data_IF_108729961523
#
_entry.id   IF_108729961523
#
_cell.length_a   1.000
_cell.length_b   1.000
_cell.length_c   1.000
_cell.angle_alpha   90.00
_cell.angle_beta   90.00
_cell.angle_gamma   90.00
#
_symmetry.space_group_name_H-M   'P 1'
#
loop_
_entity.id
_entity.type
_entity.pdbx_description
1 polymer ?
#
# COMPACT_ATOMS: atom_id res chain seq x y z
N UNK A 1 -21.60 -43.65 -35.63
CA UNK A 1 -22.24 -43.59 -34.59
C UNK A 1 -21.34 -42.79 -33.73
N UNK A 2 -22.15 -42.85 -32.25
CA UNK A 2 -21.15 -41.66 -31.90
C UNK A 2 -20.36 -42.07 -30.96
N UNK A 3 -19.11 -42.10 -30.63
CA UNK A 3 -18.23 -42.18 -28.93
C UNK A 3 -18.43 -41.71 -28.33
N UNK A 4 -18.20 -41.60 -26.93
CA UNK A 4 -18.82 -40.91 -25.61
C UNK A 4 -17.14 -40.89 -24.91
N UNK A 5 -16.09 -39.81 -25.04
CA UNK A 5 -14.84 -39.25 -24.19
C UNK A 5 -14.79 -40.02 -22.97
N UNK A 6 -14.13 -40.94 -22.48
CA UNK A 6 -14.00 -41.01 -21.18
C UNK A 6 -13.19 -40.13 -19.99
N UNK A 7 -12.71 -39.66 -20.20
CA UNK A 7 -12.21 -38.53 -19.58
C UNK A 7 -13.42 -37.27 -19.83
N UNK A 8 -14.14 -36.73 -20.26
CA UNK A 8 -14.97 -35.83 -20.26
C UNK A 8 -16.17 -35.90 -20.31
N UNK A 9 -17.03 -37.17 -21.11
CA UNK A 9 -18.65 -37.28 -21.21
C UNK A 9 -18.76 -36.55 -22.82
N UNK A 10 -17.93 -35.83 -23.28
CA UNK A 10 -18.10 -35.50 -24.47
C UNK A 10 -18.93 -36.56 -25.44
N UNK A 11 -20.05 -36.19 -26.48
CA UNK A 11 -19.99 -37.06 -27.35
C UNK A 11 -19.17 -36.39 -28.79
N UNK A 12 -18.41 -37.74 -29.17
CA UNK A 12 -17.42 -37.48 -30.72
C UNK A 12 -17.57 -38.75 -31.47
N UNK A 13 -17.56 -37.90 -33.36
CA UNK A 13 -17.15 -38.97 -33.81
C UNK A 13 -16.84 -40.23 -33.87
N UNK A 14 -17.17 -40.94 -34.21
CA UNK A 14 -16.22 -42.55 -33.93
C UNK A 14 -15.32 -42.55 -34.66
N UNK A 15 -14.71 -41.77 -35.98
CA UNK A 15 -13.37 -41.54 -36.32
C UNK A 15 -12.60 -40.54 -35.51
N UNK A 16 -13.31 -39.81 -34.53
CA UNK A 16 -12.38 -38.76 -33.61
C UNK A 16 -11.19 -39.24 -32.98
N UNK A 17 -9.61 -39.02 -33.57
CA UNK A 17 -8.74 -39.33 -32.94
C UNK A 17 -8.68 -38.43 -31.73
N UNK A 18 -9.08 -37.41 -31.36
CA UNK A 18 -8.75 -37.10 -30.31
C UNK A 18 -9.94 -36.21 -29.79
N UNK A 19 -10.50 -36.16 -28.58
CA UNK A 19 -11.68 -35.66 -27.87
C UNK A 19 -11.83 -34.04 -28.51
N UNK A 20 -13.13 -33.55 -28.95
CA UNK A 20 -13.18 -31.92 -29.30
C UNK A 20 -13.14 -30.96 -27.85
N UNK A 21 -13.61 -31.98 -26.69
CA UNK A 21 -13.77 -30.59 -25.55
C UNK A 21 -12.70 -30.58 -25.09
N UNK A 22 -11.81 -31.72 -24.45
CA UNK A 22 -10.40 -31.87 -24.15
C UNK A 22 -9.86 -32.80 -24.35
N UNK A 23 -9.27 -32.87 -25.85
CA UNK A 23 -7.98 -33.66 -26.34
C UNK A 23 -7.84 -34.93 -25.94
N UNK A 24 -8.46 -35.59 -25.73
CA UNK A 24 -7.85 -36.87 -25.05
C UNK A 24 -8.36 -38.08 -26.29
N UNK A 25 -6.70 -38.41 -26.00
CA UNK A 25 -6.04 -39.25 -28.17
C UNK A 25 -6.93 -40.78 -27.02
N UNK A 26 -8.04 -41.02 -28.73
CA UNK A 26 -8.82 -42.42 -28.65
C UNK A 26 -7.70 -43.38 -28.90
N UNK A 27 -6.62 -43.40 -29.65
CA UNK A 27 -5.59 -44.47 -30.08
C UNK A 27 -5.20 -45.45 -28.53
N UNK A 28 -5.17 -44.85 -27.46
CA UNK A 28 -4.29 -45.39 -26.28
C UNK A 28 -5.66 -46.68 -25.71
N UNK A 29 -6.89 -46.54 -26.17
CA UNK A 29 -7.63 -47.42 -25.62
C UNK A 29 -7.66 -49.12 -26.71
N UNK A 30 -7.17 -48.63 -28.14
CA UNK A 30 -6.88 -50.16 -28.71
C UNK A 30 -5.66 -50.39 -28.23
N UNK A 31 -5.02 -50.70 -27.31
CA UNK A 31 -3.47 -51.20 -26.94
C UNK A 31 -3.52 -52.61 -25.55
N UNK A 32 -4.94 -53.10 -25.18
CA UNK A 32 -5.55 -53.75 -24.49
C UNK A 32 -5.51 -55.06 -25.37
N UNK A 33 -4.35 -55.82 -25.14
CA UNK A 33 -4.94 -57.79 -25.30
C UNK A 33 -4.57 -58.48 -26.69
N UNK A 34 -3.92 -59.53 -26.67
CA UNK A 34 -3.44 -60.35 -25.41
C UNK A 34 -2.04 -60.87 -25.63
N UNK A 35 -1.47 -61.36 -24.33
CA UNK A 35 -0.06 -61.86 -23.98
C UNK A 35 0.29 -62.89 -24.42
N UNK A 36 1.29 -63.48 -25.33
CA UNK A 36 1.98 -64.57 -25.96
C UNK A 36 2.76 -64.66 -26.58
N UNK A 37 3.84 -64.00 -26.33
CA UNK A 37 4.96 -63.89 -27.42
C UNK A 37 6.40 -63.55 -26.36
N UNK A 38 7.79 -64.66 -26.34
CA UNK A 38 8.79 -64.07 -25.60
C UNK A 38 9.61 -63.34 -26.55
N UNK A 39 8.89 -61.81 -26.34
CA UNK A 39 9.81 -61.02 -27.29
C UNK A 39 11.34 -60.62 -26.37
N UNK A 40 12.24 -61.17 -27.24
CA UNK A 40 13.76 -60.90 -27.45
C UNK A 40 14.19 -59.76 -27.16
N UNK A 41 14.46 -58.70 -26.10
CA UNK A 41 14.98 -57.31 -25.62
C UNK A 41 16.46 -57.65 -26.76
N UNK A 42 16.08 -57.16 -27.95
CA UNK A 42 17.16 -56.23 -28.59
C UNK A 42 16.76 -54.72 -29.62
N UNK A 43 16.65 -54.19 -28.68
CA UNK A 43 17.48 -52.66 -28.68
C UNK A 43 17.03 -51.65 -27.92
N UNK A 44 17.94 -50.31 -27.65
CA UNK A 44 18.04 -49.29 -27.12
C UNK A 44 17.41 -48.16 -28.47
N UNK A 45 16.16 -48.06 -28.57
CA UNK A 45 15.71 -46.48 -28.90
C UNK A 45 15.74 -45.84 -28.02
N UNK A 46 16.85 -45.26 -27.96
CA UNK A 46 17.38 -44.05 -27.29
C UNK A 46 17.13 -42.84 -28.32
N UNK A 47 16.31 -42.83 -28.28
CA UNK A 47 15.63 -41.33 -29.29
C UNK A 47 15.06 -40.12 -28.27
N UNK A 48 15.96 -39.11 -28.06
CA UNK A 48 15.92 -38.08 -27.09
C UNK A 48 14.46 -37.27 -27.72
N UNK A 49 13.40 -37.48 -27.44
CA UNK A 49 12.31 -36.53 -27.70
C UNK A 49 12.46 -35.14 -27.79
N UNK A 50 12.55 -34.00 -28.78
CA UNK A 50 12.79 -32.98 -28.67
C UNK A 50 12.09 -32.01 -27.05
N UNK A 51 12.24 -31.76 -26.01
CA UNK A 51 11.96 -31.47 -24.82
C UNK A 51 11.44 -30.16 -25.15
N UNK A 52 10.65 -30.05 -25.88
CA UNK A 52 9.65 -28.75 -25.95
C UNK A 52 9.30 -28.11 -24.54
N UNK A 53 10.32 -27.83 -23.84
CA UNK A 53 10.23 -27.25 -22.38
C UNK A 53 10.19 -25.65 -22.38
N UNK A 54 8.99 -25.13 -22.31
CA UNK A 54 8.86 -23.99 -22.30
C UNK A 54 9.72 -23.29 -21.53
N UNK A 55 10.35 -22.09 -22.10
CA UNK A 55 11.54 -21.39 -21.97
C UNK A 55 11.17 -21.42 -20.18
N UNK A 56 12.30 -21.84 -19.54
CA UNK A 56 12.33 -21.75 -18.69
C UNK A 56 13.04 -20.50 -18.22
N UNK A 57 12.11 -19.49 -17.72
CA UNK A 57 12.81 -18.69 -16.76
C UNK A 57 13.56 -18.46 -15.41
N UNK A 58 14.38 -17.97 -15.77
CA UNK A 58 15.80 -18.57 -14.99
C UNK A 58 15.43 -17.86 -13.81
N UNK A 59 14.63 -18.75 -12.67
CA UNK A 59 13.94 -18.10 -11.51
C UNK A 59 15.16 -17.95 -10.60
N UNK A 60 16.28 -18.91 -10.90
CA UNK A 60 17.76 -18.72 -9.95
C UNK A 60 18.64 -17.35 -9.77
N UNK A 61 18.69 -16.73 -11.12
CA UNK A 61 19.39 -15.61 -11.37
C UNK A 61 18.61 -14.21 -10.39
N UNK A 62 17.36 -14.39 -10.72
CA UNK A 62 16.29 -13.37 -9.61
C UNK A 62 16.45 -14.13 -8.12
N UNK A 63 16.70 -14.65 -7.52
CA UNK A 63 17.05 -15.20 -6.59
C UNK A 63 17.94 -14.44 -5.63
N UNK A 64 19.42 -14.53 -6.47
CA UNK A 64 20.66 -14.13 -6.19
C UNK A 64 20.38 -12.12 -5.98
N UNK A 65 19.51 -11.78 -7.00
CA UNK A 65 19.50 -10.41 -6.61
C UNK A 65 18.73 -10.13 -5.57
N UNK A 66 17.23 -10.34 -5.38
CA UNK A 66 16.45 -9.89 -4.59
C UNK A 66 17.06 -9.48 -3.31
N UNK A 67 18.01 -10.44 -2.67
CA UNK A 67 17.87 -9.72 -1.33
C UNK A 67 19.38 -8.64 -1.14
N UNK A 68 20.14 -8.02 -2.22
CA UNK A 68 20.79 -7.18 -2.66
C UNK A 68 19.89 -5.83 -3.20
N UNK A 69 18.72 -5.71 -3.25
CA UNK A 69 17.72 -4.79 -4.28
C UNK A 69 16.81 -4.49 -2.73
N UNK A 70 16.67 -5.26 -1.88
CA UNK A 70 15.73 -4.77 -0.47
C UNK A 70 16.35 -3.94 0.00
N UNK A 71 17.82 -3.93 0.15
CA UNK A 71 18.56 -2.97 1.18
C UNK A 71 18.64 -1.06 0.52
N UNK A 72 18.70 -1.20 -0.72
CA UNK A 72 18.52 0.25 -1.34
C UNK A 72 16.86 0.74 -1.27
N UNK A 73 16.22 -0.13 -1.48
CA UNK A 73 14.84 0.09 -1.28
C UNK A 73 14.45 0.66 0.10
N UNK A 74 14.64 -0.01 1.41
CA UNK A 74 14.36 0.54 2.39
C UNK A 74 14.84 1.83 2.62
N UNK A 75 16.12 2.29 2.48
CA UNK A 75 16.51 3.25 2.45
C UNK A 75 15.97 4.55 1.64
N UNK A 76 15.76 4.13 0.38
CA UNK A 76 14.42 5.13 -0.34
C UNK A 76 13.69 5.60 0.07
N UNK A 77 12.74 4.45 0.68
CA UNK A 77 11.71 4.91 1.76
C UNK A 77 11.44 5.73 2.42
N UNK A 78 12.63 5.62 3.19
CA UNK A 78 12.80 6.17 4.44
C UNK A 78 13.42 7.38 4.03
N UNK A 79 13.91 7.72 2.85
CA UNK A 79 14.34 9.62 2.68
C UNK A 79 13.30 9.60 1.76
N UNK A 80 12.70 9.15 1.34
CA UNK A 80 11.19 9.85 0.59
C UNK A 80 9.87 10.06 1.55
N UNK A 81 9.77 9.37 2.85
CA UNK A 81 9.12 10.03 3.58
C UNK A 81 9.67 11.18 5.01
N UNK A 82 10.95 11.29 4.73
CA UNK A 82 11.74 12.59 5.12
C UNK A 82 11.54 13.64 4.38
N UNK A 83 11.80 13.71 3.13
CA UNK A 83 11.27 14.38 2.21
C UNK A 83 9.62 15.25 2.14
N UNK A 84 8.87 13.81 2.21
CA UNK A 84 7.45 14.30 2.82
C UNK A 84 7.28 15.25 3.64
N UNK A 85 8.00 15.19 4.73
CA UNK A 85 7.69 15.76 6.02
C UNK A 85 8.43 16.99 5.90
N UNK A 86 9.77 17.32 5.77
CA UNK A 86 9.95 18.28 5.27
C UNK A 86 9.24 19.25 4.42
N UNK A 87 8.59 18.89 3.24
CA UNK A 87 7.85 19.49 2.49
C UNK A 87 6.41 20.15 2.93
N UNK A 88 6.16 19.02 4.13
CA UNK A 88 4.80 19.42 4.82
C UNK A 88 4.81 20.46 6.00
N UNK A 89 6.73 20.58 6.64
CA UNK A 89 6.75 21.33 7.32
C UNK A 89 6.47 22.66 6.62
N UNK A 90 7.56 22.81 5.65
CA UNK A 90 7.53 23.94 4.54
C UNK A 90 6.49 24.53 4.12
N UNK A 91 5.29 23.68 4.13
CA UNK A 91 4.06 24.01 3.43
C UNK A 91 3.33 24.90 4.43
N UNK A 92 3.65 25.10 5.47
CA UNK A 92 2.89 24.90 6.68
C UNK A 92 3.77 26.13 7.66
N UNK A 93 4.67 26.24 7.99
CA UNK A 93 5.63 27.58 8.56
C UNK A 93 5.22 28.88 8.07
N UNK A 94 4.13 29.43 7.03
CA UNK A 94 3.84 30.05 6.75
C UNK A 94 2.49 30.72 8.01
N UNK A 95 2.17 29.61 8.04
CA UNK A 95 1.11 30.13 9.45
C UNK A 95 1.23 30.65 10.98
N UNK A 96 2.48 30.33 11.07
CA UNK A 96 3.34 30.99 12.39
C UNK A 96 3.49 32.93 12.13
N UNK A 97 3.71 33.38 10.90
CA UNK A 97 4.09 34.73 10.98
C UNK A 97 3.21 35.64 11.54
N UNK A 98 1.84 35.35 11.87
CA UNK A 98 1.12 36.28 11.62
C UNK A 98 0.70 36.63 13.64
N UNK A 99 2.01 37.57 13.82
CA UNK A 99 2.35 38.10 15.40
C UNK A 99 1.02 39.25 15.70
N UNK A 100 0.07 38.50 16.62
CA UNK A 100 -1.08 39.21 17.69
C UNK A 100 -2.24 38.16 17.67
N UNK A 101 -2.37 37.77 18.98
CA UNK A 101 -3.70 37.55 18.99
C UNK A 101 -4.29 36.08 18.81
N UNK A 102 -5.43 35.53 18.88
CA UNK A 102 -5.82 34.31 17.92
C UNK A 102 -4.53 33.55 17.03
N UNK A 103 -3.82 34.56 16.24
CA UNK A 103 -3.10 33.72 15.29
C UNK A 103 -1.90 33.20 15.72
N UNK A 104 -1.81 33.41 16.71
CA UNK A 104 -0.20 32.92 17.67
C UNK A 104 -0.54 31.51 18.27
N UNK A 105 -2.25 31.58 18.72
CA UNK A 105 -2.40 30.59 19.45
C UNK A 105 -2.07 29.40 17.80
N UNK A 106 -2.93 29.43 16.95
CA UNK A 106 -3.02 28.77 15.63
C UNK A 106 -1.76 28.46 15.35
N UNK A 107 -1.25 29.45 15.42
CA UNK A 107 0.68 28.81 15.35
C UNK A 107 1.64 28.34 15.94
N UNK A 108 1.20 28.38 17.05
CA UNK A 108 1.36 27.52 18.38
C UNK A 108 1.12 26.20 17.77
N UNK A 109 -0.38 25.61 17.36
CA UNK A 109 -0.81 24.40 17.68
C UNK A 109 -0.05 23.77 16.45
N UNK A 110 -0.16 24.63 15.24
CA UNK A 110 0.43 24.32 14.03
C UNK A 110 1.97 23.97 14.16
N UNK A 111 2.80 24.56 15.29
CA UNK A 111 4.14 24.00 15.54
C UNK A 111 3.97 22.96 16.19
N UNK A 112 2.93 22.49 17.07
CA UNK A 112 3.45 20.95 17.90
C UNK A 112 3.00 19.82 16.45
N UNK A 113 2.12 20.46 15.16
CA UNK A 113 1.79 19.51 14.81
C UNK A 113 2.93 19.26 13.86
N UNK A 114 3.96 20.03 13.48
CA UNK A 114 5.06 19.95 13.08
C UNK A 114 5.78 19.05 13.54
N UNK A 115 6.49 19.42 14.54
CA UNK A 115 7.14 18.48 15.63
C UNK A 115 6.96 17.07 15.55
N UNK A 116 5.40 16.72 15.48
CA UNK A 116 4.92 15.73 15.75
C UNK A 116 5.08 15.03 14.26
N UNK A 117 4.67 15.75 13.16
CA UNK A 117 5.11 14.67 11.68
C UNK A 117 7.03 14.48 11.45
N UNK A 118 7.63 15.44 11.93
CA UNK A 118 9.00 15.28 11.88
C UNK A 118 9.45 13.63 13.09
N UNK A 119 8.84 13.94 14.37
CA UNK A 119 9.31 12.88 15.01
C UNK A 119 8.47 11.62 14.57
N UNK A 120 7.36 11.59 13.72
CA UNK A 120 6.62 10.28 13.03
C UNK A 120 7.60 9.87 11.72
N UNK A 121 8.14 10.92 10.84
CA UNK A 121 9.24 10.39 9.95
C UNK A 121 10.37 10.08 10.10
N UNK A 122 10.89 10.91 11.53
CA UNK A 122 12.17 9.94 12.01
C UNK A 122 12.31 9.22 12.36
N UNK A 123 10.88 8.41 13.11
CA UNK A 123 10.53 6.79 13.46
C UNK A 123 10.49 6.35 12.55
N UNK A 124 9.62 6.10 11.45
CA UNK A 124 9.82 5.67 10.59
C UNK A 124 10.98 5.59 9.38
N UNK A 125 12.13 6.32 9.34
CA UNK A 125 13.65 6.01 9.29
C UNK A 125 13.71 5.30 9.88
N UNK A 126 14.23 5.59 11.47
CA UNK A 126 14.88 4.67 12.22
C UNK A 126 14.40 3.46 12.21
N UNK A 127 12.65 2.71 11.95
CA UNK A 127 12.39 1.52 11.66
C UNK A 127 13.20 0.70 10.59
N UNK A 128 12.86 1.50 9.46
CA UNK A 128 13.48 1.15 7.88
C UNK A 128 14.93 0.97 8.24
N UNK A 129 16.10 1.06 8.99
CA UNK A 129 16.88 1.02 9.12
C UNK A 129 17.31 -0.32 10.04
N UNK A 130 16.08 -0.40 10.29
CA UNK A 130 16.17 -1.71 11.48
C UNK A 130 15.82 -2.85 10.92
N UNK A 131 14.88 -2.39 9.80
CA UNK A 131 13.95 -3.31 8.90
C UNK A 131 13.37 -4.28 10.01
N UNK A 132 13.09 -3.47 11.03
CA UNK A 132 11.91 -4.20 11.95
C UNK A 132 11.09 -3.33 12.33
N UNK A 133 9.58 -2.90 12.50
CA UNK A 133 8.65 -2.18 13.20
C UNK A 133 8.53 -3.08 14.34
N UNK A 134 9.32 -2.53 15.70
CA UNK A 134 8.82 -3.37 16.96
C UNK A 134 7.67 -2.78 17.54
N UNK A 135 6.90 -3.56 18.10
CA UNK A 135 5.45 -3.12 18.59
C UNK A 135 5.96 -1.80 19.51
N UNK A 136 6.98 -2.01 20.38
CA UNK A 136 7.21 -0.15 20.98
C UNK A 136 7.13 0.84 19.93
N UNK A 137 7.69 1.00 18.65
CA UNK A 137 8.15 1.99 17.43
C UNK A 137 5.82 2.01 17.19
N UNK A 138 5.20 1.01 17.00
CA UNK A 138 3.98 1.05 16.23
C UNK A 138 2.97 1.83 17.55
N UNK A 139 3.49 1.33 18.91
CA UNK A 139 2.85 1.90 20.12
C UNK A 139 3.22 3.97 20.20
N UNK A 140 4.42 4.07 19.96
CA UNK A 140 5.02 5.48 19.70
C UNK A 140 4.48 5.90 18.41
N UNK A 141 4.30 5.44 17.54
CA UNK A 141 3.59 6.53 15.57
C UNK A 141 1.90 6.58 16.49
N UNK A 142 1.11 4.90 17.12
CA UNK A 142 0.07 5.46 17.48
C UNK A 142 -0.29 6.74 18.62
N UNK A 143 0.59 6.62 19.21
CA UNK A 143 0.58 8.11 20.61
C UNK A 143 0.75 9.64 19.96
N UNK A 144 1.88 9.63 18.78
CA UNK A 144 2.26 10.61 17.65
C UNK A 144 0.80 10.93 16.98
N UNK A 145 0.10 10.09 16.59
CA UNK A 145 -1.07 10.19 15.08
C UNK A 145 -2.25 10.70 16.65
N UNK A 146 -2.33 9.95 18.11
CA UNK A 146 -3.14 10.90 18.66
C UNK A 146 -2.79 12.07 19.02
N UNK A 147 -1.75 12.49 19.33
CA UNK A 147 -1.59 13.98 19.88
C UNK A 147 -1.38 14.59 18.46
N UNK A 148 -1.54 14.26 17.31
CA UNK A 148 -1.62 15.23 16.20
C UNK A 148 -3.10 15.43 15.76
N UNK A 149 -3.78 14.35 16.22
CA UNK A 149 -5.37 14.93 15.62
C UNK A 149 -5.78 15.58 16.71
N UNK A 150 -5.79 15.48 17.88
CA UNK A 150 -5.91 16.33 18.88
C UNK A 150 -5.66 17.67 18.30
N UNK A 151 -4.43 17.97 18.53
CA UNK A 151 -4.14 19.32 17.82
C UNK A 151 -4.67 19.69 16.60
N UNK A 152 -5.22 18.86 15.51
CA UNK A 152 -5.95 19.03 14.39
C UNK A 152 -7.33 19.94 14.93
N UNK A 153 -7.68 18.70 15.90
CA UNK A 153 -9.16 19.49 16.61
C UNK A 153 -8.86 20.57 17.36
N UNK A 154 -7.83 21.04 17.91
CA UNK A 154 -7.68 22.44 18.49
C UNK A 154 -7.90 23.57 17.61
N UNK A 155 -6.96 22.79 16.48
CA UNK A 155 -6.77 24.10 15.49
C UNK A 155 -7.95 24.65 14.45
N UNK A 156 -8.77 23.57 14.48
CA UNK A 156 -10.05 23.93 13.63
C UNK A 156 -11.41 24.76 14.73
N UNK A 157 -11.10 24.46 16.10
CA UNK A 157 -11.80 25.08 17.16
C UNK A 157 -11.46 26.50 17.17
N UNK A 158 -10.22 26.81 17.19
CA UNK A 158 -9.25 28.01 17.86
C UNK A 158 -10.10 28.81 15.90
N UNK A 159 -9.73 28.09 15.02
CA UNK A 159 -10.23 28.80 13.53
C UNK A 159 -12.06 29.54 13.52
N UNK A 160 -12.68 29.26 14.45
CA UNK A 160 -13.92 29.34 14.62
C UNK A 160 -15.29 28.85 14.09
N UNK A 161 -16.58 29.39 14.06
CA UNK A 161 -17.90 28.70 13.82
C UNK A 161 -18.08 27.99 12.93
N UNK A 162 -17.58 27.84 11.69
CA UNK A 162 -17.71 27.23 10.80
C UNK A 162 -16.44 25.67 10.82
N UNK A 163 -15.51 25.69 11.42
CA UNK A 163 -14.75 24.64 11.52
C UNK A 163 -15.07 23.57 12.97
N UNK A 164 -16.15 24.28 13.35
CA UNK A 164 -16.25 23.63 14.91
C UNK A 164 -16.62 22.33 14.79
N UNK A 165 -17.36 21.95 13.90
CA UNK A 165 -17.19 20.37 12.97
C UNK A 165 -16.44 19.40 13.03
N UNK A 166 -15.07 19.84 12.02
CA UNK A 166 -14.15 19.58 12.07
C UNK A 166 -13.08 19.42 13.11
N UNK A 167 -13.22 20.34 14.06
CA UNK A 167 -12.58 19.97 15.31
C UNK A 167 -13.13 19.01 16.65
N UNK A 168 -14.66 18.79 16.33
CA UNK A 168 -15.18 17.76 17.31
C UNK A 168 -14.64 16.15 16.38
N UNK A 169 -14.88 16.03 15.28
CA UNK A 169 -14.50 15.13 14.51
C UNK A 169 -13.24 14.40 14.70
N UNK A 170 -11.92 15.40 14.68
CA UNK A 170 -10.70 15.39 14.84
C UNK A 170 -10.39 14.99 16.21
N UNK A 171 -11.04 15.01 17.40
CA UNK A 171 -10.84 14.48 18.81
C UNK A 171 -11.60 13.79 18.87
N UNK A 172 -12.70 13.37 18.17
CA UNK A 172 -13.51 11.96 18.24
C UNK A 172 -12.64 11.03 17.82
N UNK A 173 -11.82 10.95 16.26
CA UNK A 173 -11.11 10.44 16.07
C UNK A 173 -9.97 10.12 16.68
N UNK A 174 -9.25 10.96 17.24
CA UNK A 174 -8.43 10.51 17.96
C UNK A 174 -8.66 9.45 18.91
N UNK A 175 -9.38 9.98 20.25
CA UNK A 175 -9.99 9.19 21.07
C UNK A 175 -10.41 7.59 20.23
N UNK A 176 -10.92 7.58 19.61
CA UNK A 176 -11.27 6.14 18.63
C UNK A 176 -9.48 5.10 18.15
N UNK A 177 -8.87 6.22 17.89
CA UNK A 177 -7.38 5.71 17.49
C UNK A 177 -6.71 5.30 18.75
N UNK A 178 -6.54 6.51 20.00
CA UNK A 178 -6.15 5.86 21.10
C UNK A 178 -6.95 4.59 21.71
N UNK A 179 -7.62 4.32 22.14
CA UNK A 179 -8.63 2.92 22.05
C UNK A 179 -8.48 1.66 21.21
N UNK A 180 -8.26 1.89 19.70
CA UNK A 180 -7.86 0.79 18.77
C UNK A 180 -6.26 0.57 19.09
N UNK A 181 -5.97 1.45 19.65
CA UNK A 181 -4.15 1.02 20.00
C UNK A 181 -3.92 0.18 20.81
N UNK A 182 -4.76 0.14 22.04
CA UNK A 182 -4.70 -0.25 23.29
C UNK A 182 -5.34 -2.29 22.98
N UNK A 183 -6.21 -2.21 22.55
CA UNK A 183 -7.04 -2.74 21.82
C UNK A 183 -6.46 -3.97 20.74
N UNK A 184 -5.49 -3.43 19.88
CA UNK A 184 -4.65 -3.96 19.13
C UNK A 184 -3.45 -4.72 19.77
N UNK A 185 -3.19 -4.31 20.44
CA UNK A 185 -2.21 -5.15 21.98
C UNK A 185 -2.82 -6.04 22.56
N UNK A 186 -4.02 -6.00 22.48
CA UNK A 186 -4.39 -7.26 22.90
C UNK A 186 -4.19 -8.88 22.55
N UNK A 187 -4.02 -9.96 23.37
CA UNK A 187 -3.68 -11.05 23.04
C UNK A 187 -5.07 -11.60 22.57
N UNK A 188 -5.99 -12.01 22.66
CA UNK A 188 -7.18 -11.93 22.33
C UNK A 188 -7.44 -11.24 20.90
N UNK A 189 -8.16 -12.11 19.92
CA UNK A 189 -8.25 -11.90 18.56
C UNK A 189 -9.19 -11.19 18.63
N UNK A 190 -10.22 -11.27 19.33
CA UNK A 190 -11.29 -10.63 19.22
C UNK A 190 -11.49 -9.11 19.61
N UNK A 191 -10.17 -8.64 20.45
CA UNK A 191 -9.92 -7.50 20.71
C UNK A 191 -9.17 -6.70 20.00
N UNK A 192 -8.48 -7.64 19.56
CA UNK A 192 -7.34 -6.89 18.26
C UNK A 192 -8.58 -7.11 17.20
N UNK A 193 -9.55 -7.61 16.71
CA UNK A 193 -10.33 -6.96 15.71
C UNK A 193 -11.25 -5.89 16.27
N UNK A 194 -11.60 -5.55 17.47
CA UNK A 194 -12.60 -4.30 17.80
C UNK A 194 -11.44 -3.17 17.90
N UNK A 195 -10.25 -3.52 18.13
CA UNK A 195 -9.27 -2.40 18.01
C UNK A 195 -9.07 -2.15 16.59
N UNK A 196 -8.95 -2.86 15.29
CA UNK A 196 -9.11 -2.83 13.93
C UNK A 196 -9.97 -1.78 13.26
N UNK A 197 -11.51 -2.05 14.42
CA UNK A 197 -12.67 -1.60 14.03
C UNK A 197 -12.38 -0.23 14.41
N UNK A 198 -12.03 -0.18 15.70
CA UNK A 198 -11.82 1.73 16.31
C UNK A 198 -11.37 2.28 15.63
N UNK A 199 -9.64 1.49 14.83
CA UNK A 199 -8.70 2.47 13.80
C UNK A 199 -9.54 2.84 12.47
N UNK A 200 -10.37 1.86 11.78
CA UNK A 200 -11.11 1.73 10.87
C UNK A 200 -11.92 3.52 11.16
N UNK A 201 -12.85 3.96 12.60
CA UNK A 201 -13.38 4.37 12.45
C UNK A 201 -12.91 5.87 12.32
N UNK A 202 -11.71 5.76 13.30
CA UNK A 202 -10.86 6.79 13.51
C UNK A 202 -10.81 7.05 12.32
N UNK A 203 -9.92 6.39 11.34
CA UNK A 203 -9.21 7.39 10.30
C UNK A 203 -10.94 7.77 8.92
N UNK A 204 -12.01 7.69 9.40
CA UNK A 204 -13.03 8.07 8.57
C UNK A 204 -13.44 9.06 8.86
N UNK A 205 -13.52 9.38 9.98
CA UNK A 205 -13.31 10.79 11.01
C UNK A 205 -12.35 11.89 10.92
N UNK A 206 -11.35 11.13 10.99
CA UNK A 206 -10.01 11.92 10.49
C UNK A 206 -10.61 12.34 8.30
N UNK A 207 -10.64 11.79 8.22
CA UNK A 207 -11.04 11.91 6.82
C UNK A 207 -11.89 13.01 6.49
N UNK A 208 -12.91 12.81 7.50
CA UNK A 208 -14.02 13.99 6.96
C UNK A 208 -13.56 15.27 7.87
N UNK A 209 -13.25 15.18 9.12
CA UNK A 209 -12.17 16.81 9.50
C UNK A 209 -11.80 17.23 8.08
N UNK A 210 -10.78 16.76 8.01
CA UNK A 210 -9.73 16.51 6.77
C UNK A 210 -10.84 17.50 5.61
N UNK A 211 -11.42 16.83 5.14
CA UNK A 211 -12.08 17.20 3.81
C UNK A 211 -13.05 18.16 4.55
N UNK A 212 -13.86 18.50 5.36
CA UNK A 212 -14.04 19.55 5.81
C UNK A 212 -13.82 21.30 6.17
N UNK A 213 -12.31 20.91 6.61
CA UNK A 213 -11.60 21.99 6.28
C UNK A 213 -11.17 22.14 5.26
N UNK A 214 -10.42 21.40 4.55
CA UNK A 214 -10.43 21.69 2.91
C UNK A 214 -11.68 22.29 1.96
N UNK A 215 -12.69 21.49 1.98
CA UNK A 215 -14.23 22.53 1.66
C UNK A 215 -13.90 23.83 1.82
N UNK A 216 -13.79 24.21 3.32
CA UNK A 216 -13.78 25.80 2.93
C UNK A 216 -12.94 26.54 2.01
N UNK A 217 -11.41 25.99 2.47
CA UNK A 217 -10.53 26.86 1.68
C UNK A 217 -10.44 26.84 0.08
N UNK A 218 -11.05 25.20 -0.61
CA UNK A 218 -11.66 25.46 -2.00
C UNK A 218 -12.67 26.51 -2.19
N UNK A 219 -13.02 27.14 -1.45
CA UNK A 219 -13.29 28.86 -1.91
C UNK A 219 -12.74 29.78 -2.77
N UNK A 220 -11.17 29.62 -2.32
CA UNK A 220 -10.32 30.41 -2.97
C UNK A 220 -9.49 29.72 -4.15
N UNK A 221 -9.90 29.00 -4.49
CA UNK A 221 -8.68 28.42 -5.84
C UNK A 221 -9.44 27.36 -6.28
N UNK A 222 -9.31 27.25 -7.69
CA UNK A 222 -9.90 25.86 -8.60
C UNK A 222 -9.54 24.79 -8.54
N UNK A 223 -9.58 24.39 -7.02
CA UNK A 223 -8.22 23.06 -6.39
C UNK A 223 -9.02 22.03 -6.37
N UNK A 224 -9.86 21.34 -7.34
CA UNK A 224 -10.34 20.36 -7.82
C UNK A 224 -9.72 19.37 -8.12
N UNK A 225 -8.46 19.57 -8.31
CA UNK A 225 -6.63 18.62 -8.17
C UNK A 225 -6.49 18.21 -7.30
N UNK A 226 -6.78 19.21 -5.94
CA UNK A 226 -6.31 18.51 -4.85
C UNK A 226 -7.25 17.84 -4.43
N UNK A 227 -8.56 17.26 -4.06
CA UNK A 227 -9.06 16.57 -3.87
C UNK A 227 -9.06 15.15 -4.02
N UNK A 228 -8.13 14.87 -5.66
CA UNK A 228 -8.01 13.85 -5.87
C UNK A 228 -6.65 12.96 -5.05
N UNK A 229 -5.82 13.56 -4.33
CA UNK A 229 -5.10 13.62 -3.23
C UNK A 229 -5.70 12.72 -2.40
N UNK A 230 -6.48 13.33 -1.91
CA UNK A 230 -7.60 12.84 -0.20
C UNK A 230 -7.71 12.10 -0.96
N UNK A 231 -8.72 11.23 -2.06
CA UNK A 231 -9.26 10.39 -2.28
C UNK A 231 -8.14 8.98 -2.41
N UNK A 232 -7.09 9.35 -2.98
CA UNK A 232 -5.96 8.47 -2.72
C UNK A 232 -5.66 7.92 -1.71
N UNK A 233 -5.17 8.98 -0.68
CA UNK A 233 -4.64 8.60 0.40
C UNK A 233 -6.04 8.07 1.41
N UNK A 234 -7.21 8.42 1.25
CA UNK A 234 -8.22 7.62 1.88
C UNK A 234 -8.26 5.89 1.66
N UNK A 235 -8.58 5.95 0.28
CA UNK A 235 -8.23 4.71 -0.55
C UNK A 235 -7.35 4.00 0.10
N UNK A 236 -6.54 4.24 0.25
CA UNK A 236 -5.34 3.54 0.90
C UNK A 236 -5.14 3.19 2.41
N UNK A 237 -5.82 4.11 3.09
CA UNK A 237 -6.15 3.96 4.48
C UNK A 237 -7.17 2.60 4.62
N UNK A 238 -8.35 2.85 4.11
CA UNK A 238 -8.86 1.68 4.04
C UNK A 238 -8.20 0.54 3.53
N UNK A 239 -7.64 0.34 2.33
CA UNK A 239 -6.97 -1.30 2.15
C UNK A 239 -5.44 -1.46 3.35
N UNK A 240 -5.17 -0.62 3.44
CA UNK A 240 -4.25 -0.64 4.87
C UNK A 240 -5.36 -1.33 6.29
N UNK A 241 -6.43 -0.76 6.42
CA UNK A 241 -7.45 -1.39 7.39
C UNK A 241 -7.83 -2.81 7.29
N UNK A 242 -8.26 -2.84 5.50
CA UNK A 242 -8.67 -4.51 5.56
C UNK A 242 -6.96 -5.17 5.40
N UNK A 243 -5.87 -4.82 5.01
CA UNK A 243 -4.99 -6.00 5.41
C UNK A 243 -4.87 -5.96 7.18
N UNK A 244 -4.98 -5.22 7.77
CA UNK A 244 -5.21 -5.60 9.26
C UNK A 244 -5.78 -6.62 9.82
N UNK A 245 -7.55 -6.43 9.03
CA UNK A 245 -8.22 -7.09 9.27
C UNK A 245 -8.14 -8.61 8.95
N UNK A 246 -7.17 -9.09 7.78
CA UNK A 246 -6.59 -10.24 7.02
C UNK A 246 -5.53 -10.95 7.94
N UNK A 247 -4.53 -10.12 8.48
CA UNK A 247 -3.64 -10.62 9.21
C UNK A 247 -3.68 -11.65 10.36
N UNK A 248 -4.97 -11.89 10.75
CA UNK A 248 -4.71 -12.93 11.99
C UNK A 248 -4.99 -14.60 10.88
N UNK A 249 -5.50 -14.06 9.83
CA UNK A 249 -6.08 -15.66 9.35
C UNK A 249 -4.55 -15.63 8.16
N UNK A 250 -3.40 -14.86 8.20
CA UNK A 250 -1.82 -15.32 7.59
C UNK A 250 -1.60 -16.30 8.06
N UNK A 251 -2.37 -16.87 8.84
CA UNK A 251 -1.53 -18.59 9.15
C UNK A 251 -1.49 -19.45 8.20
N UNK A 252 -2.62 -19.51 7.32
CA UNK A 252 -2.47 -19.62 5.67
C UNK A 252 -1.74 -18.89 4.53
N UNK A 253 -1.29 -19.85 4.22
CA UNK A 253 0.09 -19.49 3.34
C UNK A 253 -0.55 -18.59 2.13
N UNK A 254 -1.29 -18.92 1.39
CA UNK A 254 -2.06 -18.14 0.03
C UNK A 254 -2.56 -16.94 1.09
N UNK A 255 -2.73 -16.59 2.06
CA UNK A 255 -4.15 -15.57 2.80
C UNK A 255 -2.30 -14.67 3.26
N UNK A 256 -1.47 -15.34 3.63
CA UNK A 256 -0.17 -14.18 3.54
C UNK A 256 0.15 -13.75 2.09
N UNK A 257 0.42 -14.32 1.87
CA UNK A 257 0.89 -13.36 0.18
C UNK A 257 -0.44 -12.67 -0.05
N UNK A 258 -1.88 -12.86 -0.15
CA UNK A 258 -2.48 -11.51 -0.53
C UNK A 258 -2.60 -10.14 0.56
N UNK A 259 -1.99 -11.14 1.75
CA UNK A 259 -2.00 -10.06 2.58
C UNK A 259 -1.02 -8.78 2.30
N UNK A 260 0.29 -9.48 1.98
CA UNK A 260 1.58 -8.59 1.56
C UNK A 260 1.11 -7.96 -0.05
N UNK A 261 0.05 -8.23 -0.56
CA UNK A 261 0.27 -7.84 -2.05
C UNK A 261 -0.71 -6.55 -2.02
N UNK A 262 -1.62 -7.07 -0.98
CA UNK A 262 -2.74 -5.69 -0.75
C UNK A 262 -1.65 -4.50 0.10
N UNK A 263 -0.77 -5.18 0.95
CA UNK A 263 -0.19 -3.60 1.43
C UNK A 263 1.08 -3.20 0.37
N UNK A 264 1.37 -3.84 -0.79
CA UNK A 264 2.09 -3.27 -1.47
C UNK A 264 1.48 -2.27 -2.86
N UNK A 265 -0.07 -2.76 -2.88
CA UNK A 265 -0.77 -2.09 -3.46
C UNK A 265 -0.91 -1.00 -3.04
N UNK A 266 -1.39 -0.82 -1.70
CA UNK A 266 -1.64 0.01 -0.71
C UNK A 266 -0.71 1.23 -0.84
N UNK A 267 0.66 0.69 -0.46
CA UNK A 267 2.03 1.46 -0.81
C UNK A 267 2.52 2.28 -2.11
N UNK A 268 1.82 1.35 -3.44
CA UNK A 268 1.90 2.00 -4.55
C UNK A 268 0.85 2.91 -4.87
N UNK A 269 -0.48 2.82 -4.39
CA UNK A 269 -1.16 4.33 -4.00
C UNK A 269 -1.20 5.55 -3.65
N UNK A 270 -0.68 4.65 -2.40
CA UNK A 270 0.47 6.42 -1.40
C UNK A 270 0.64 7.02 -2.40
N UNK A 271 1.89 6.23 -2.27
CA UNK A 271 2.99 6.78 -3.31
C UNK A 271 2.85 7.85 -4.80
N UNK A 272 1.30 7.57 -5.65
CA UNK A 272 1.13 7.64 -6.40
C UNK A 272 -0.02 9.13 -6.29
N UNK A 273 -0.57 8.93 -5.17
CA UNK A 273 -0.84 9.85 -4.30
C UNK A 273 0.35 11.00 -4.36
N UNK A 274 0.97 10.79 -3.05
CA UNK A 274 2.06 12.05 -3.06
C UNK A 274 2.49 12.99 -4.12
N UNK A 275 2.97 11.72 -5.55
CA UNK A 275 3.53 12.71 -6.97
C UNK A 275 2.69 13.59 -7.18
N UNK A 276 1.01 12.95 -7.63
CA UNK A 276 -0.01 13.94 -7.74
C UNK A 276 -0.07 14.94 -6.95
N UNK A 277 0.03 15.08 -6.13
CA UNK A 277 0.13 15.85 -5.05
C UNK A 277 1.16 17.09 -5.36
N UNK A 278 2.29 16.38 -4.81
CA UNK A 278 3.39 17.41 -5.62
C UNK A 278 3.55 18.06 -7.23
N UNK A 279 2.99 17.16 -8.27
CA UNK A 279 2.78 17.61 -9.50
C UNK A 279 1.65 18.64 -9.64
N UNK A 280 0.51 18.89 -8.92
CA UNK A 280 -0.95 19.60 -8.99
C UNK A 280 -0.39 20.79 -8.38
N UNK A 281 0.51 20.84 -6.91
CA UNK A 281 0.98 21.89 -6.36
C UNK A 281 2.23 22.82 -7.02
N UNK A 282 3.24 22.28 -8.24
CA UNK A 282 3.87 22.68 -9.34
C UNK A 282 2.78 23.53 -10.24
N UNK A 283 2.15 22.66 -10.85
CA UNK A 283 1.08 22.66 -11.80
C UNK A 283 0.58 23.88 -11.83
N UNK A 284 -0.29 24.60 -10.65
CA UNK A 284 -0.94 25.37 -10.23
C UNK A 284 0.10 27.24 -10.27
N UNK A 285 1.74 26.69 -10.02
CA UNK A 285 2.45 28.22 -10.02
C UNK A 285 2.33 28.56 -8.41
N UNK A 286 3.11 29.78 -8.33
CA UNK A 286 3.14 30.54 -7.62
C UNK A 286 1.86 31.82 -8.09
N UNK A 287 1.31 31.86 -7.12
CA UNK A 287 0.34 33.09 -7.27
C UNK A 287 0.97 34.22 -7.05
N UNK A 288 0.12 34.89 -7.95
CA UNK A 288 1.34 36.50 -8.14
C UNK A 288 0.85 36.96 -6.28
N UNK A 289 2.23 37.72 -5.87
CA UNK A 289 2.62 37.91 -4.99
C UNK A 289 2.59 39.44 -4.27
N UNK A 290 2.47 40.61 -5.97
CA UNK A 290 2.88 41.63 -5.74
C UNK A 290 1.65 42.31 -4.53
N UNK A 291 2.36 42.88 -3.84
CA UNK A 291 1.16 43.83 -3.04
C UNK A 291 0.67 42.97 -1.53
N UNK A 292 0.99 41.81 -2.07
CA UNK A 292 0.75 40.68 -0.53
C UNK A 292 1.78 41.14 0.32
N UNK A 293 1.45 41.35 2.02
CA UNK A 293 2.70 41.14 2.81
C UNK A 293 3.78 40.15 2.79
N UNK A 294 4.85 40.15 2.72
CA UNK A 294 5.97 39.58 2.46
C UNK A 294 5.69 38.56 3.20
N UNK A 295 5.11 37.71 4.28
CA UNK A 295 4.79 36.79 4.84
C UNK A 295 3.95 35.78 4.07
N UNK A 296 2.90 36.51 3.85
CA UNK A 296 2.10 35.76 2.56
C UNK A 296 2.91 35.07 1.73
N UNK A 297 3.61 36.23 1.09
CA UNK A 297 4.23 36.08 -0.32
C UNK A 297 5.60 35.04 0.03
N UNK A 298 6.15 34.79 1.01
CA UNK A 298 7.07 33.80 1.26
C UNK A 298 6.03 32.62 1.83
N UNK A 299 5.25 32.73 2.02
CA UNK A 299 4.52 31.53 1.96
C UNK A 299 4.11 30.44 0.82
N UNK A 300 3.49 31.39 -0.58
CA UNK A 300 3.11 30.94 -1.44
C UNK A 300 4.29 29.83 -2.29
N UNK A 301 5.48 30.77 -1.99
CA UNK A 301 7.04 30.30 -2.11
C UNK A 301 7.56 28.80 -1.68
N UNK A 302 6.53 28.66 -0.24
CA UNK A 302 7.14 27.28 0.58
C UNK A 302 6.17 26.77 0.34
N UNK A 303 5.16 26.75 0.00
CA UNK A 303 4.18 25.71 -1.13
C UNK A 303 4.28 25.40 -2.02
N UNK A 304 5.33 25.83 -2.68
CA UNK A 304 5.83 25.81 -4.31
C UNK A 304 6.78 24.61 -4.05
N UNK A 305 7.70 24.78 -2.96
CA UNK A 305 9.26 24.12 -2.54
C UNK A 305 8.68 23.29 -2.01
N UNK A 306 7.60 22.67 -1.47
CA UNK A 306 7.12 21.50 -0.83
C UNK A 306 6.48 20.85 -1.40
N UNK A 307 5.80 21.35 -2.78
CA UNK A 307 5.21 20.40 -3.71
C UNK A 307 6.44 20.15 -4.83
N UNK A 308 7.28 20.92 -5.02
CA UNK A 308 8.85 20.31 -5.69
C UNK A 308 9.17 19.40 -4.85
N UNK A 309 9.20 19.20 -3.61
CA UNK A 309 9.74 17.92 -2.59
C UNK A 309 8.98 16.96 -3.14
N UNK A 310 7.87 17.15 -3.02
CA UNK A 310 6.57 16.18 -3.07
C UNK A 310 6.97 15.28 -4.03
N UNK A 311 7.26 15.43 -5.35
CA UNK A 311 7.62 14.86 -6.73
C UNK A 311 9.14 14.41 -6.40
N UNK A 312 9.99 14.29 -5.88
CA UNK A 312 11.40 12.95 -5.81
C UNK A 312 10.66 12.35 -4.86
N UNK A 313 10.13 12.87 -3.76
CA UNK A 313 9.81 12.09 -2.26
C UNK A 313 8.53 10.76 -3.13
N UNK A 314 7.60 11.11 -4.31
CA UNK A 314 6.51 10.41 -4.60
C UNK A 314 7.18 9.39 -5.71
N UNK A 315 8.15 9.58 -6.36
CA UNK A 315 9.39 8.86 -7.32
C UNK A 315 9.66 7.96 -6.32
N UNK A 316 10.56 8.15 -5.88
CA UNK A 316 11.19 7.53 -4.73
C UNK A 316 10.66 6.26 -3.74
N UNK A 317 9.16 6.23 -3.76
CA UNK A 317 8.01 5.62 -2.94
C UNK A 317 7.53 4.80 -4.44
N UNK A 318 7.37 5.61 -5.12
CA UNK A 318 6.34 4.37 -5.98
C UNK A 318 7.93 3.15 -6.54
N UNK A 319 9.33 3.98 -6.87
CA UNK A 319 10.14 2.64 -7.38
C UNK A 319 9.93 1.73 -6.33
N UNK A 320 9.92 2.29 -5.07
CA UNK A 320 10.25 1.46 -3.67
C UNK A 320 9.26 0.13 -3.86
N UNK A 321 8.28 0.69 -3.85
CA UNK A 321 6.85 -0.26 -3.87
C UNK A 321 6.37 -1.10 -5.49
N UNK A 322 6.94 -0.74 -6.53
CA UNK A 322 7.16 -1.14 -7.78
C UNK A 322 7.99 -2.74 -7.00
N UNK A 323 9.07 -2.70 -6.76
CA UNK A 323 10.48 -3.56 -6.26
C UNK A 323 10.21 -4.35 -5.47
N UNK A 324 9.23 -4.09 -4.04
CA UNK A 324 8.14 -4.77 -3.06
C UNK A 324 7.21 -5.50 -3.83
N UNK A 325 6.71 -5.08 -4.76
CA UNK A 325 5.37 -5.76 -5.41
C UNK A 325 5.59 -7.24 -6.51
N UNK A 326 6.96 -6.51 -6.89
CA UNK A 326 8.12 -7.36 -7.79
C UNK A 326 8.28 -8.45 -7.00
N UNK A 327 8.89 -8.45 -5.99
CA UNK A 327 9.24 -9.70 -5.01
C UNK A 327 8.43 -10.52 -4.71
N UNK A 328 7.25 -9.75 -4.29
CA UNK A 328 6.05 -10.59 -3.61
C UNK A 328 5.18 -11.48 -4.65
N UNK A 329 4.96 -10.66 -6.11
CA UNK A 329 4.90 -11.64 -7.66
C UNK A 329 5.67 -12.60 -7.22
N UNK A 330 6.95 -12.72 -7.25
CA UNK A 330 7.93 -13.73 -7.44
C UNK A 330 8.21 -14.78 -6.00
N UNK A 331 7.33 -14.46 -5.18
CA UNK A 331 6.96 -15.25 -3.94
C UNK A 331 6.04 -16.07 -4.02
N UNK A 332 5.20 -15.71 -4.74
CA UNK A 332 3.95 -16.04 -5.02
C UNK A 332 3.93 -17.04 -6.27
N UNK A 333 4.60 -17.05 -7.55
CA UNK A 333 5.23 -17.89 -8.46
C UNK A 333 5.80 -18.63 -8.02
N UNK A 334 7.10 -18.55 -6.75
CA UNK A 334 7.87 -19.73 -6.67
C UNK A 334 6.64 -21.35 -5.77
N UNK A 335 5.46 -20.45 -4.93
CA UNK A 335 4.86 -20.99 -4.70
C UNK A 335 3.75 -21.87 -5.21
N UNK A 336 3.37 -21.46 -6.11
CA UNK A 336 2.68 -22.12 -7.11
C UNK A 336 3.05 -23.16 -7.91
N UNK A 337 4.08 -23.07 -8.30
CA UNK A 337 5.12 -23.69 -9.49
C UNK A 337 5.63 -24.75 -8.68
N UNK A 338 5.79 -24.67 -7.01
CA UNK A 338 5.94 -26.14 -6.65
C UNK A 338 4.87 -27.32 -6.49
N UNK A 339 5.52 -28.51 -7.33
CA UNK A 339 4.60 -29.46 -7.27
C UNK A 339 4.16 -29.56 -5.74
N UNK A 340 2.72 -30.26 -5.65
CA UNK A 340 2.33 -30.53 -4.36
C UNK A 340 3.17 -31.94 -4.38
N UNK A 341 3.86 -32.00 -3.26
CA UNK A 341 4.57 -32.96 -3.08
C UNK A 341 3.93 -33.74 -1.86
N UNK A 342 2.98 -34.80 -2.15
CA UNK A 342 2.20 -35.39 -1.28
C UNK A 342 2.70 -35.58 0.11
N UNK A 343 2.97 -35.45 0.98
CA UNK A 343 3.47 -35.39 2.47
C UNK A 343 2.97 -36.44 2.60
N UNK A 344 4.07 -37.61 2.45
CA UNK A 344 4.35 -38.68 2.80
C UNK A 344 4.45 -39.90 1.72
N UNK A 345 4.74 -40.12 0.69
CA UNK A 345 5.56 -41.23 0.32
C UNK A 345 7.06 -41.83 0.71
#
# INVERSE_FOLDING_TARGET
MTKYCPKCGAPNPDDARFCMKCGFDFSTLQQTQPANQPVQFNQPFNQPMPSNQPPTINVQKFNEISPKLLLPGGLLYSIAIILISIGFILSFSISLIKIGGKSAAVGGVSLGDYIIYLLIGLFLLMSSIKRSISGGVIFILSILGFLYMILLGVFNFIEGSSAIGAGVEAVIAAVFLLVSMFLFRSNSLYTSYTGITFGLVAGILYFISISSTYGGANRFAGLLSANSYYYLGFVSMILFVITLYIKPFSRYQIISIINKLLLNITSLLFSIGVLVLGAVVISSGVPSTTGLPGYVAGGAYTLFAAGAIDIPAGILLLVTSIFILLTTIVELGRKITKPYSPAGQ
#
